data_IF_740929285297
#
_entry.id   IF_740929285297
#
_cell.length_a   1.000
_cell.length_b   1.000
_cell.length_c   1.000
_cell.angle_alpha   90.00
_cell.angle_beta   90.00
_cell.angle_gamma   90.00
#
_symmetry.space_group_name_H-M   'P 1'
#
loop_
_entity.id
_entity.type
_entity.pdbx_description
1 polymer ?
#
# COMPACT_ATOMS: atom_id res chain seq x y z
N UNK A 1 -10.61 10.53 -11.62
CA UNK A 1 -9.23 10.44 -10.87
C UNK A 1 -8.48 8.98 -11.73
N UNK A 2 -7.41 8.68 -11.48
CA UNK A 2 -6.54 7.64 -11.83
C UNK A 2 -7.11 6.45 -10.96
N UNK A 3 -7.70 5.11 -11.58
CA UNK A 3 -7.48 4.11 -11.38
C UNK A 3 -6.32 2.93 -11.35
N UNK A 4 -5.89 2.43 -10.54
CA UNK A 4 -5.44 1.29 -10.60
C UNK A 4 -6.47 -0.48 -10.39
N UNK A 5 -5.98 -1.45 -11.50
CA UNK A 5 -6.42 -2.53 -11.83
C UNK A 5 -6.50 -3.80 -10.77
N UNK A 6 -5.71 -3.39 -9.84
CA UNK A 6 -5.34 -4.76 -8.79
C UNK A 6 -6.03 -4.12 -7.55
N UNK A 7 -6.47 -2.75 -7.23
CA UNK A 7 -6.71 -2.35 -6.46
C UNK A 7 -8.13 -0.92 -6.74
N UNK A 8 -9.34 -1.73 -7.67
CA UNK A 8 -10.30 -1.20 -8.09
C UNK A 8 -10.93 -0.27 -6.99
N UNK A 9 -11.54 -0.58 -5.49
CA UNK A 9 -12.18 0.20 -4.77
C UNK A 9 -11.76 0.68 -3.62
N UNK A 10 -10.00 1.18 -4.07
CA UNK A 10 -9.16 2.19 -3.74
C UNK A 10 -9.89 3.92 -3.62
N UNK A 11 -10.72 4.13 -4.31
CA UNK A 11 -10.98 5.43 -4.15
C UNK A 11 -12.51 5.40 -3.42
N UNK A 12 -13.35 4.36 -3.29
CA UNK A 12 -14.25 4.11 -2.67
C UNK A 12 -13.94 4.27 -1.31
N UNK A 13 -12.81 3.10 -1.05
CA UNK A 13 -12.21 3.01 0.60
C UNK A 13 -11.68 4.51 0.87
N UNK A 14 -11.22 5.50 0.31
CA UNK A 14 -10.69 6.55 0.77
C UNK A 14 -11.54 7.47 0.77
N UNK A 15 -12.59 7.66 -0.54
CA UNK A 15 -14.09 8.31 0.15
C UNK A 15 -15.34 7.99 1.18
N UNK A 16 -14.85 6.64 2.20
CA UNK A 16 -15.41 6.04 2.91
C UNK A 16 -14.60 6.81 4.32
N UNK A 17 -13.61 6.66 4.32
CA UNK A 17 -12.16 7.11 5.19
C UNK A 17 -12.41 8.38 5.95
N UNK A 18 -12.96 9.36 4.49
CA UNK A 18 -12.82 10.83 4.61
C UNK A 18 -14.15 11.32 4.66
N UNK A 19 -15.43 10.35 5.14
CA UNK A 19 -16.56 10.69 5.40
C UNK A 19 -17.39 11.76 4.18
N UNK A 20 -16.51 11.53 2.70
CA UNK A 20 -16.77 12.53 1.42
C UNK A 20 -17.35 11.21 0.56
N UNK A 21 -18.34 10.32 1.13
CA UNK A 21 -18.84 9.29 0.16
C UNK A 21 -20.12 9.86 -0.68
N UNK A 22 -19.85 9.18 -2.28
CA UNK A 22 -21.09 9.87 -2.52
C UNK A 22 -20.77 11.61 -3.86
N UNK A 23 -20.12 12.01 -3.12
CA UNK A 23 -18.91 13.62 -3.48
C UNK A 23 -18.16 12.95 -5.07
N UNK A 24 -17.93 11.94 -4.97
CA UNK A 24 -16.75 11.50 -6.36
C UNK A 24 -17.05 9.93 -6.59
N UNK A 25 -17.09 9.98 -7.91
CA UNK A 25 -17.58 8.24 -8.51
C UNK A 25 -15.93 7.79 -8.49
N UNK A 26 -16.10 6.63 -7.87
CA UNK A 26 -15.26 5.92 -7.89
C UNK A 26 -14.62 5.21 -8.62
N UNK A 27 -15.77 5.17 -9.95
CA UNK A 27 -15.66 4.56 -11.27
C UNK A 27 -14.58 5.78 -11.95
N UNK A 28 -14.80 6.79 -11.93
CA UNK A 28 -14.47 7.76 -12.75
C UNK A 28 -13.13 7.91 -13.05
N UNK A 29 -12.89 7.51 -14.43
CA UNK A 29 -11.41 8.09 -15.26
C UNK A 29 -10.67 6.79 -15.87
N UNK A 30 -9.31 6.70 -16.28
CA UNK A 30 -8.52 5.94 -16.60
C UNK A 30 -8.07 4.38 -15.77
N UNK A 31 -7.87 3.45 -15.90
CA UNK A 31 -7.47 2.48 -15.47
C UNK A 31 -5.61 2.15 -15.68
N UNK A 32 -5.69 1.66 -15.04
CA UNK A 32 -3.55 1.75 -15.27
C UNK A 32 -3.45 0.34 -14.64
N UNK A 33 -2.49 -0.50 -15.27
CA UNK A 33 -2.07 -1.89 -14.16
C UNK A 33 -0.88 -1.44 -13.89
N UNK A 34 -0.02 -0.56 -13.72
CA UNK A 34 1.51 -0.75 -13.02
C UNK A 34 1.08 0.77 -12.17
N UNK A 35 1.17 0.78 -10.88
CA UNK A 35 1.70 1.99 -10.33
C UNK A 35 2.81 2.85 -10.65
N UNK A 36 3.87 2.49 -11.52
CA UNK A 36 4.50 3.40 -11.90
C UNK A 36 4.19 4.26 -12.89
N UNK A 37 3.62 3.52 -13.54
CA UNK A 37 2.86 4.29 -14.86
C UNK A 37 1.81 5.09 -14.39
N UNK A 38 1.01 4.80 -13.47
CA UNK A 38 -0.03 5.62 -13.07
C UNK A 38 0.46 7.01 -12.51
N UNK A 39 1.87 7.02 -11.64
CA UNK A 39 2.75 7.97 -11.02
C UNK A 39 3.45 9.03 -12.45
N UNK A 40 3.94 8.02 -13.43
CA UNK A 40 3.97 9.38 -14.19
C UNK A 40 2.63 9.63 -14.79
N UNK A 41 1.88 9.33 -15.38
CA UNK A 41 0.59 10.09 -15.22
C UNK A 41 0.44 10.93 -14.26
N UNK A 42 0.04 11.30 -13.22
CA UNK A 42 0.33 11.87 -12.33
C UNK A 42 1.56 13.41 -12.66
N UNK A 43 2.63 12.87 -12.89
CA UNK A 43 3.97 13.94 -13.11
C UNK A 43 3.50 14.39 -14.23
N UNK A 44 2.97 13.68 -15.58
CA UNK A 44 2.47 14.44 -16.61
C UNK A 44 1.70 15.44 -16.38
N UNK A 45 0.41 15.68 -15.62
CA UNK A 45 -0.33 16.79 -14.91
C UNK A 45 -2.03 16.00 -15.13
N UNK A 46 -1.95 14.72 -15.50
CA UNK A 46 -3.32 13.78 -15.95
C UNK A 46 -4.07 13.99 -14.63
N UNK A 47 -3.82 13.99 -13.43
CA UNK A 47 -4.61 14.28 -12.52
C UNK A 47 -4.12 13.71 -10.92
N UNK A 48 -5.43 13.29 -10.65
CA UNK A 48 -4.68 12.71 -8.85
C UNK A 48 -5.31 11.14 -9.13
N UNK A 49 -3.84 11.05 -8.52
CA UNK A 49 -3.74 9.03 -8.61
C UNK A 49 -3.52 9.08 -6.90
N UNK A 50 -4.63 7.58 -6.19
CA UNK A 50 -4.14 6.77 -4.85
C UNK A 50 -3.06 5.45 -5.37
N UNK A 51 -1.85 5.86 -4.79
CA UNK A 51 -0.65 4.76 -4.76
C UNK A 51 -0.09 4.75 -3.37
N UNK A 52 0.70 3.47 -3.22
CA UNK A 52 1.39 3.28 -1.98
C UNK A 52 2.07 4.24 -2.07
N UNK A 53 2.37 5.07 -0.55
CA UNK A 53 3.46 6.00 -0.14
C UNK A 53 4.82 5.86 -0.74
N UNK A 54 5.38 4.29 -0.22
CA UNK A 54 6.76 4.09 -0.38
C UNK A 54 7.35 3.86 -2.11
N UNK A 55 6.21 3.80 -2.75
CA UNK A 55 6.69 4.25 -4.09
C UNK A 55 6.82 5.66 -5.02
N UNK A 56 6.43 6.26 -3.89
CA UNK A 56 6.15 7.77 -4.45
C UNK A 56 7.20 8.86 -3.51
N UNK A 57 7.59 8.19 -2.38
CA UNK A 57 8.56 8.89 -2.07
C UNK A 57 9.68 9.58 -2.25
N UNK A 58 10.28 9.20 -3.26
CA UNK A 58 11.59 9.77 -4.05
C UNK A 58 10.65 10.75 -4.66
N UNK A 59 9.78 10.50 -5.87
CA UNK A 59 9.19 11.23 -6.52
C UNK A 59 8.52 12.72 -5.41
N UNK A 60 8.35 12.63 -4.46
CA UNK A 60 7.67 13.73 -3.50
C UNK A 60 8.68 14.37 -3.15
N UNK A 61 10.12 13.54 -2.27
CA UNK A 61 11.10 14.48 -1.79
C UNK A 61 11.84 15.09 -3.57
N UNK A 62 11.36 14.59 -4.28
CA UNK A 62 12.23 15.66 -5.59
C UNK A 62 11.14 16.64 -6.37
N UNK A 63 9.89 16.70 -5.43
CA UNK A 63 9.15 18.04 -5.76
C UNK A 63 8.63 17.49 -7.22
N UNK A 64 8.59 16.59 -7.54
CA UNK A 64 7.75 16.20 -8.85
C UNK A 64 6.30 15.76 -9.04
N UNK A 65 5.80 15.13 -7.53
CA UNK A 65 4.66 14.78 -7.32
C UNK A 65 4.70 15.46 -5.87
N UNK A 66 3.49 16.19 -5.95
CA UNK A 66 3.01 16.71 -4.28
C UNK A 66 1.29 15.96 -3.75
N UNK A 67 1.80 15.72 -2.03
CA UNK A 67 0.75 15.36 -1.77
C UNK A 67 -0.28 16.44 -0.97
N UNK A 68 -1.66 16.56 -1.91
CA UNK A 68 -2.18 17.79 -1.50
C UNK A 68 -2.65 17.71 -0.20
N UNK A 69 -2.73 16.58 0.79
CA UNK A 69 -4.04 16.49 1.45
C UNK A 69 -2.32 16.06 3.29
N UNK A 70 -1.27 16.10 3.02
CA UNK A 70 -0.15 16.00 4.15
C UNK A 70 -0.43 15.95 5.73
N UNK A 71 -1.38 17.16 5.27
CA UNK A 71 -1.26 17.64 7.14
C UNK A 71 -2.84 16.92 7.87
N UNK A 72 -3.65 16.17 6.97
CA UNK A 72 -4.63 15.22 7.82
C UNK A 72 -3.97 13.89 8.45
N UNK A 73 -4.86 13.48 9.43
CA UNK A 73 -3.62 12.33 10.10
C UNK A 73 -4.08 11.27 9.81
N UNK A 74 -4.18 11.05 8.29
CA UNK A 74 -4.24 9.62 7.45
C UNK A 74 -3.27 10.44 5.76
N UNK A 75 -3.16 11.69 5.81
CA UNK A 75 -1.83 12.28 4.93
C UNK A 75 -2.90 12.18 3.76
N UNK A 76 -4.28 12.52 3.62
CA UNK A 76 -5.17 12.58 2.80
C UNK A 76 -4.80 10.79 2.39
N UNK A 77 -4.75 9.93 2.71
CA UNK A 77 -4.38 8.21 1.87
C UNK A 77 -5.64 8.11 2.58
N UNK A 78 -5.84 6.34 2.67
CA UNK A 78 -6.62 5.40 3.57
C UNK A 78 -5.63 3.97 3.83
N UNK A 79 -5.93 3.63 5.09
CA UNK A 79 -5.20 2.77 5.69
C UNK A 79 -6.17 0.93 4.16
N UNK A 80 -5.49 0.46 3.76
CA UNK A 80 -5.68 -0.88 2.91
C UNK A 80 -5.49 -1.59 4.61
N UNK A 81 -6.30 -2.90 4.15
CA UNK A 81 -6.39 -4.44 4.43
C UNK A 81 -5.12 -5.09 3.71
N UNK A 82 -4.72 -5.16 2.67
CA UNK A 82 -3.56 -5.16 1.67
C UNK A 82 -2.43 -4.58 2.00
N UNK A 83 -1.85 -5.50 2.57
CA UNK A 83 -0.27 -5.27 2.87
C UNK A 83 1.14 -6.14 1.86
N UNK A 84 2.31 -6.01 2.29
CA UNK A 84 3.12 -6.34 1.85
C UNK A 84 3.76 -7.98 2.79
N UNK A 85 3.96 -9.04 2.45
CA UNK A 85 4.67 -10.11 3.24
C UNK A 85 5.49 -10.53 2.34
N UNK A 86 6.22 -11.43 3.40
CA UNK A 86 7.31 -11.94 3.08
C UNK A 86 7.40 -13.32 3.42
N UNK A 87 7.19 -13.71 2.49
CA UNK A 87 6.86 -15.97 2.36
C UNK A 87 8.43 -16.49 2.17
N UNK A 88 8.57 -17.52 2.58
CA UNK A 88 9.51 -18.68 2.86
C UNK A 88 9.25 -19.85 2.88
N UNK A 89 9.49 -21.13 2.58
CA UNK A 89 9.42 -22.26 2.61
C UNK A 89 9.37 -22.54 3.90
N UNK A 90 8.99 -23.45 4.37
CA UNK A 90 8.57 -23.65 5.84
C UNK A 90 10.27 -24.76 6.49
N UNK A 91 10.67 -25.53 5.14
CA UNK A 91 12.31 -26.00 5.75
C UNK A 91 12.97 -25.54 5.61
N UNK A 92 12.62 -24.02 5.50
CA UNK A 92 14.06 -22.78 5.29
C UNK A 92 14.32 -22.24 6.66
N UNK A 93 13.21 -22.82 7.46
CA UNK A 93 13.34 -21.63 9.00
C UNK A 93 14.32 -21.70 9.93
N UNK A 94 15.71 -22.77 9.79
CA UNK A 94 16.43 -22.97 10.51
C UNK A 94 17.37 -22.49 9.63
N UNK A 95 18.02 -21.45 8.57
CA UNK A 95 19.23 -20.77 7.99
C UNK A 95 19.20 -19.53 8.82
N UNK A 96 20.00 -19.68 9.58
CA UNK A 96 20.57 -18.53 10.13
C UNK A 96 20.82 -17.20 9.22
N UNK A 97 21.24 -17.10 7.79
CA UNK A 97 21.51 -16.27 7.06
C UNK A 97 19.73 -15.34 6.65
N UNK A 98 18.56 -16.61 6.86
CA UNK A 98 17.19 -16.14 6.62
C UNK A 98 17.00 -15.63 7.89
N UNK A 99 17.28 -15.57 8.80
CA UNK A 99 16.38 -15.04 10.15
C UNK A 99 17.50 -13.74 10.51
N UNK A 100 18.75 -13.53 9.87
CA UNK A 100 19.69 -12.16 9.46
C UNK A 100 18.80 -11.28 9.08
N UNK A 101 18.28 -12.13 7.94
CA UNK A 101 17.57 -11.05 6.83
C UNK A 101 16.33 -10.32 7.21
N UNK A 102 16.05 -11.43 7.99
CA UNK A 102 14.39 -11.44 8.20
C UNK A 102 14.57 -9.95 9.36
N UNK A 103 15.59 -10.33 10.62
CA UNK A 103 15.63 -9.16 11.66
C UNK A 103 16.28 -8.07 10.78
N UNK A 104 17.06 -7.95 9.55
CA UNK A 104 17.40 -7.06 9.19
C UNK A 104 16.12 -6.07 8.57
N UNK A 105 15.59 -6.92 8.10
CA UNK A 105 14.59 -6.19 6.79
C UNK A 105 12.91 -6.15 8.27
N UNK A 106 12.89 -6.45 9.09
CA UNK A 106 12.25 -5.43 9.95
C UNK A 106 12.58 -4.48 10.58
N UNK A 107 14.00 -4.54 10.77
CA UNK A 107 14.69 -3.07 11.50
C UNK A 107 14.25 -2.17 9.94
N UNK A 108 15.10 -2.32 8.92
CA UNK A 108 14.37 -1.36 7.85
C UNK A 108 12.82 -1.13 7.35
N UNK A 109 11.74 -2.00 8.01
CA UNK A 109 10.44 -1.94 7.77
C UNK A 109 9.89 -1.01 9.24
N UNK A 110 10.86 -0.82 10.06
CA UNK A 110 10.39 -0.15 11.42
C UNK A 110 9.84 1.32 10.44
N UNK A 111 8.38 1.17 11.15
CA UNK A 111 8.22 2.53 9.80
C UNK A 111 8.67 3.76 10.41
N UNK A 112 8.49 5.08 9.15
CA UNK A 112 8.69 6.06 9.08
C UNK A 112 7.38 6.63 9.88
N UNK A 113 7.01 6.49 11.35
CA UNK A 113 5.94 6.73 11.95
C UNK A 113 5.14 5.75 12.48
N UNK A 114 4.86 4.54 13.67
CA UNK A 114 4.42 3.50 14.10
C UNK A 114 3.26 4.19 14.59
N UNK A 115 2.19 4.19 14.33
CA UNK A 115 0.86 4.34 14.37
C UNK A 115 0.43 2.83 15.48
N UNK A 116 0.38 3.25 16.36
CA UNK A 116 -0.41 2.45 17.74
C UNK A 116 -1.74 1.70 16.95
N UNK A 117 -1.59 0.47 16.76
CA UNK A 117 -2.88 -0.56 16.44
C UNK A 117 -2.67 -1.99 15.35
N UNK A 118 -1.61 -1.95 14.62
CA UNK A 118 -1.63 -2.53 13.95
C UNK A 118 -1.84 -4.24 14.71
N UNK A 119 -2.60 -5.42 14.97
CA UNK A 119 -1.90 -6.54 15.32
C UNK A 119 -0.98 -7.22 15.03
N UNK A 120 -0.05 -7.46 15.37
CA UNK A 120 0.71 -8.50 14.69
C UNK A 120 -0.14 -9.60 14.35
N UNK A 121 -0.12 -9.70 12.53
CA UNK A 121 -0.56 -10.83 12.20
C UNK A 121 -0.11 -12.33 12.38
N UNK A 122 -0.85 -13.13 13.48
CA UNK A 122 -0.46 -14.10 13.97
C UNK A 122 -0.33 -15.02 12.70
N UNK A 123 0.43 -15.66 12.58
CA UNK A 123 0.94 -16.87 12.13
C UNK A 123 -0.08 -17.78 11.54
N UNK A 124 -1.15 -17.59 10.39
CA UNK A 124 -2.16 -18.54 9.96
C UNK A 124 -1.77 -19.54 9.61
N UNK A 125 -1.39 -20.75 10.73
CA UNK A 125 -0.81 -21.81 9.86
C UNK A 125 -1.78 -22.49 8.85
N UNK A 126 -1.09 -22.48 7.69
CA UNK A 126 -2.33 -23.36 6.44
C UNK A 126 -2.53 -24.86 7.12
N UNK A 127 -3.46 -25.54 7.78
CA UNK A 127 -4.11 -26.88 7.68
C UNK A 127 -4.25 -26.86 6.43
N UNK A 128 -3.57 -28.11 5.77
CA UNK A 128 -4.27 -28.30 4.39
C UNK A 128 -5.22 -28.80 4.16
N UNK A 129 -6.48 -28.91 2.89
CA UNK A 129 -7.54 -29.60 2.75
C UNK A 129 -7.42 -31.26 3.13
N UNK A 130 -8.45 -32.27 3.24
CA UNK A 130 -8.77 -33.64 3.27
C UNK A 130 -8.52 -33.52 1.85
N UNK A 131 -7.78 -34.69 1.21
CA UNK A 131 -8.33 -35.75 0.37
C UNK A 131 -9.39 -36.15 -0.08
N UNK A 132 -10.29 -36.48 -0.68
CA UNK A 132 -11.42 -37.46 -0.85
C UNK A 132 -11.02 -37.24 -2.93
#
# INVERSE_FOLDING_TARGET
LLRHVTVPDAWLRWSETHQVAGLIDPLAGPQFDQFQTMIRAVMAGMGLALVPRCLVQDEITAGLVREPLADEPLRGGYLSDMGYWFCYPEGRTQLHALQCFLQWLLVCAEPLGAIPGVPAAQSAASTPPPAS
#
